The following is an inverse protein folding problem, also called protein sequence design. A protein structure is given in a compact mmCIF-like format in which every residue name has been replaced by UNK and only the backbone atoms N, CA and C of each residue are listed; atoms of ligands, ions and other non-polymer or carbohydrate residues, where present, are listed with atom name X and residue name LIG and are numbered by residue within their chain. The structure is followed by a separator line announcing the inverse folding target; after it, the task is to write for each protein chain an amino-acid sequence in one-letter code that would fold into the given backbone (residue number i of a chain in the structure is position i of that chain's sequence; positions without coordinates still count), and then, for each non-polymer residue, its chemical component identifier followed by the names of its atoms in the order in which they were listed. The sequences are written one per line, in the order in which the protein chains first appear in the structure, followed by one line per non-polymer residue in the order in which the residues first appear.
data_IF_922440163121
#
_entry.id   IF_922440163121
#
_cell.length_a   1.000
_cell.length_b   1.000
_cell.length_c   1.000
_cell.angle_alpha   90.00
_cell.angle_beta   90.00
_cell.angle_gamma   90.00
#
_symmetry.space_group_name_H-M   'P 1'
#
loop_
_entity.id
_entity.type
_entity.pdbx_description
1 polymer ?
#
# COMPACT_ATOMS: atom_id res chain seq x y z
N UNK A 1 10.09 15.20 -7.14
CA UNK A 1 8.82 14.50 -7.10
C UNK A 1 9.16 13.19 -8.61
N UNK A 2 9.54 13.24 -9.49
CA UNK A 2 10.53 11.75 -10.21
C UNK A 2 10.83 10.76 -9.29
N UNK A 3 11.65 10.95 -8.11
CA UNK A 3 12.25 9.80 -6.80
C UNK A 3 11.43 9.45 -6.67
N UNK A 4 10.47 9.63 -6.10
CA UNK A 4 9.24 9.59 -5.03
C UNK A 4 8.50 8.28 -5.82
N UNK A 5 7.93 9.01 -7.17
CA UNK A 5 7.26 7.99 -7.74
C UNK A 5 8.34 6.37 -8.29
N UNK A 6 9.36 6.76 -9.09
CA UNK A 6 10.00 5.59 -8.75
C UNK A 6 10.65 4.65 -7.68
N UNK A 7 10.42 5.33 -6.53
CA UNK A 7 10.67 4.50 -5.09
C UNK A 7 9.79 3.73 -5.32
N UNK A 8 8.22 4.30 -5.24
CA UNK A 8 7.23 3.55 -5.15
C UNK A 8 7.07 2.66 -6.08
N UNK A 9 6.87 2.21 -6.95
CA UNK A 9 6.79 1.64 -7.89
C UNK A 9 7.95 0.26 -7.78
N UNK A 10 8.90 0.78 -7.53
CA UNK A 10 10.02 -0.21 -6.89
C UNK A 10 9.56 -1.26 -5.95
N UNK A 11 8.93 -0.26 -4.37
CA UNK A 11 8.47 -0.76 -3.57
C UNK A 11 7.20 -1.64 -3.41
N UNK A 12 6.76 -1.72 -4.43
CA UNK A 12 5.37 -2.22 -4.51
C UNK A 12 5.58 -3.33 -5.29
N UNK A 13 6.38 -3.63 -6.07
CA UNK A 13 6.81 -4.56 -7.11
C UNK A 13 7.71 -5.51 -5.74
N UNK A 14 8.46 -5.10 -4.95
CA UNK A 14 9.15 -5.86 -4.09
C UNK A 14 8.03 -6.47 -3.14
N UNK A 15 7.24 -5.27 -2.49
CA UNK A 15 5.90 -6.20 -1.41
C UNK A 15 5.45 -7.11 -2.00
N UNK A 16 4.88 -6.83 -3.47
CA UNK A 16 3.84 -7.97 -3.61
C UNK A 16 4.99 -9.10 -3.89
N UNK A 17 6.24 -9.15 -4.50
CA UNK A 17 6.58 -10.38 -4.68
C UNK A 17 7.28 -11.00 -3.41
N UNK A 18 7.18 -9.98 -1.63
CA UNK A 18 7.57 -10.50 -0.97
C UNK A 18 6.42 -11.07 0.28
N UNK A 19 5.14 -10.74 -0.25
CA UNK A 19 3.88 -10.86 -0.02
C UNK A 19 3.51 -10.49 1.59
N UNK A 20 3.90 -8.99 1.09
CA UNK A 20 4.25 -7.99 2.15
C UNK A 20 2.95 -6.77 1.38
N UNK A 21 2.43 -7.11 0.23
CA UNK A 21 1.08 -6.20 0.23
C UNK A 21 -0.23 -6.82 -0.24
N UNK A 22 -0.84 -6.08 0.04
CA UNK A 22 -2.50 -6.12 0.37
C UNK A 22 -3.15 -5.01 -0.71
N UNK A 23 -4.15 -5.72 -1.54
CA UNK A 23 -4.55 -5.05 -2.62
C UNK A 23 -6.23 -5.45 -2.63
N UNK A 24 -6.42 -4.45 -3.25
CA UNK A 24 -7.92 -3.95 -3.12
C UNK A 24 -9.05 -3.45 -1.82
N UNK A 25 -9.51 -2.13 -2.15
CA UNK A 25 -9.99 -1.64 -1.14
C UNK A 25 -10.66 -2.40 0.48
N UNK A 26 -11.83 -3.73 -0.24
CA UNK A 26 -11.97 -4.73 0.71
C UNK A 26 -11.18 -4.76 1.44
N UNK A 27 -10.34 -5.55 0.81
CA UNK A 27 -9.31 -6.73 1.99
C UNK A 27 -8.32 -5.10 2.35
N UNK A 28 -8.35 -4.54 2.12
CA UNK A 28 -7.69 -3.33 2.96
C UNK A 28 -8.34 -2.73 4.02
N UNK A 29 -9.49 -2.79 3.40
CA UNK A 29 -10.54 -2.06 4.60
C UNK A 29 -10.82 -3.03 6.00
N UNK A 30 -11.07 -4.22 5.31
CA UNK A 30 -10.65 -5.20 6.61
C UNK A 30 -9.67 -6.10 7.32
N UNK A 31 -8.73 -5.26 6.78
CA UNK A 31 -7.44 -5.62 7.40
C UNK A 31 -7.14 -4.52 8.64
N UNK A 32 -7.67 -3.05 7.99
CA UNK A 32 -7.58 -1.82 9.24
C UNK A 32 -8.28 -2.16 10.05
N UNK A 33 -9.62 -2.56 9.46
CA UNK A 33 -10.80 -2.93 10.59
C UNK A 33 -10.47 -4.02 12.04
N UNK A 34 -9.63 -4.97 11.23
CA UNK A 34 -8.99 -6.32 12.48
C UNK A 34 -8.49 -5.58 13.37
N UNK A 35 -7.90 -4.62 13.38
CA UNK A 35 -7.19 -3.86 14.20
C UNK A 35 -8.15 -3.37 16.44
N UNK A 36 -9.34 -3.58 15.60
CA UNK A 36 -10.46 -2.57 16.51
C UNK A 36 -11.23 -4.47 17.58
N UNK A 37 -10.91 -5.06 17.06
CA UNK A 37 -11.28 -6.20 17.51
C UNK A 37 -10.29 -8.01 17.86
N UNK A 38 -9.43 -7.66 19.21
CA UNK A 38 -9.53 -8.89 19.64
C UNK A 38 -9.05 -8.81 21.69
N UNK A 39 -9.63 -8.40 22.46
CA UNK A 39 -9.27 -8.33 24.11
C UNK A 39 -9.15 -9.98 24.51
N UNK A 40 -9.04 -10.54 23.32
CA UNK A 40 -8.76 -12.32 24.03
C UNK A 40 -8.01 -13.14 23.17
N UNK A 41 -7.46 -12.84 22.01
CA UNK A 41 -6.26 -13.96 21.52
C UNK A 41 -5.07 -14.22 22.67
N UNK A 42 -4.97 -15.48 22.95
CA UNK A 42 -3.76 -15.85 23.20
C UNK A 42 -2.50 -15.34 22.59
N UNK A 43 -1.12 -15.01 22.87
CA UNK A 43 0.18 -14.93 21.81
C UNK A 43 0.68 -16.15 21.08
N UNK A 44 -0.05 -17.47 21.45
CA UNK A 44 0.45 -18.11 20.64
C UNK A 44 -0.22 -18.71 19.15
N UNK A 45 -1.26 -17.46 18.84
CA UNK A 45 -1.50 -18.04 17.81
C UNK A 45 -1.51 -16.45 16.50
N UNK A 46 -0.99 -15.72 16.86
CA UNK A 46 -0.25 -14.25 16.26
C UNK A 46 0.76 -14.77 15.87
N UNK A 47 0.81 -15.38 14.61
CA UNK A 47 1.93 -15.52 13.54
C UNK A 47 1.44 -15.89 11.77
N UNK A 48 0.22 -16.17 11.73
CA UNK A 48 -0.27 -15.80 10.33
C UNK A 48 -1.31 -14.90 10.23
N UNK A 49 -1.90 -13.97 10.84
CA UNK A 49 -2.94 -12.89 10.89
C UNK A 49 -2.22 -11.99 11.05
N UNK A 50 -1.90 -11.18 9.67
CA UNK A 50 -1.48 -9.81 9.15
C UNK A 50 -2.23 -8.60 10.11
N UNK A 51 -0.84 -8.24 10.90
CA UNK A 51 -1.55 -7.28 11.84
C UNK A 51 -1.95 -5.72 11.41
N UNK A 52 -2.47 -4.67 11.41
CA UNK A 52 -2.73 -4.10 11.12
C UNK A 52 -1.77 -2.96 12.05
N UNK A 53 -0.95 -3.25 13.18
CA UNK A 53 0.43 -2.61 13.36
C UNK A 53 1.15 -2.45 12.37
N UNK A 54 0.84 -3.58 11.80
CA UNK A 54 2.42 -3.51 10.81
C UNK A 54 2.49 -3.05 9.50
N UNK A 55 1.09 -2.43 9.50
CA UNK A 55 1.03 -1.46 7.85
C UNK A 55 1.65 0.20 8.42
N UNK A 56 2.38 -0.13 6.97
CA UNK A 56 3.12 1.36 7.18
C UNK A 56 3.40 1.99 5.68
N UNK A 57 2.33 1.91 4.96
CA UNK A 57 2.06 2.70 3.72
C UNK A 57 0.60 1.92 3.04
N UNK A 58 -0.05 3.01 2.62
CA UNK A 58 -1.17 3.05 2.08
C UNK A 58 -1.34 3.76 0.68
N UNK A 59 -1.56 3.19 -0.14
CA UNK A 59 -1.67 4.03 -1.42
C UNK A 59 -2.93 3.69 -2.41
N UNK A 60 -3.84 5.01 -2.33
CA UNK A 60 -5.25 5.10 -3.43
C UNK A 60 -4.84 5.44 -4.52
N UNK A 61 -5.42 4.63 -5.43
CA UNK A 61 -4.91 4.74 -7.13
C UNK A 61 -6.32 5.35 -7.66
N UNK A 62 -6.58 6.23 -8.08
CA UNK A 62 -7.94 6.27 -9.05
C UNK A 62 -7.44 7.24 -10.26
N UNK A 63 -7.52 7.09 -10.98
CA UNK A 63 -7.75 7.95 -12.64
C UNK A 63 -8.90 8.93 -12.92
N UNK A 64 -10.39 8.08 -12.15
CA UNK A 64 -11.20 8.63 -12.46
C UNK A 64 -11.93 9.22 -10.90
N UNK A 65 -12.38 10.61 -11.25
CA UNK A 65 -13.06 11.07 -9.81
C UNK A 65 -14.36 10.92 -10.27
N UNK A 66 -14.54 10.72 -11.10
CA UNK A 66 -16.58 10.21 -11.08
C UNK A 66 -17.29 9.10 -10.12
N UNK A 67 -16.25 8.60 -9.96
CA UNK A 67 -16.82 7.37 -9.40
C UNK A 67 -17.57 7.43 -7.43
N UNK A 68 -18.38 8.03 -7.56
CA UNK A 68 -18.47 8.54 -5.93
C UNK A 68 -18.16 7.65 -5.07
N UNK A 69 -18.79 6.04 -5.52
CA UNK A 69 -18.56 5.21 -4.56
C UNK A 69 -17.37 4.76 -4.23
N UNK A 70 -16.36 4.79 -5.05
CA UNK A 70 -15.09 4.95 -4.62
C UNK A 70 -13.86 6.35 -4.07
N UNK A 71 -14.77 6.85 -4.56
CA UNK A 71 -14.25 8.09 -3.37
C UNK A 71 -14.98 8.17 -2.32
N UNK A 72 -15.84 8.08 -2.11
CA UNK A 72 -16.47 7.79 -0.36
C UNK A 72 -15.43 6.56 0.07
N UNK A 73 -14.84 5.32 -0.36
CA UNK A 73 -14.08 4.39 0.70
C UNK A 73 -12.66 5.02 0.39
N UNK A 74 -12.25 5.76 -0.46
CA UNK A 74 -10.98 6.42 -0.34
C UNK A 74 -11.21 7.37 0.78
N UNK A 75 -12.23 8.37 0.91
CA UNK A 75 -12.36 9.31 2.32
C UNK A 75 -12.23 8.09 3.26
N UNK A 76 -12.67 7.00 3.82
CA UNK A 76 -13.15 6.35 4.85
C UNK A 76 -11.18 5.85 5.06
N UNK A 77 -10.76 5.50 4.26
CA UNK A 77 -9.54 4.97 4.47
C UNK A 77 -8.35 6.05 4.43
N UNK A 78 -8.54 7.66 4.22
CA UNK A 78 -8.01 8.44 4.43
C UNK A 78 -8.08 9.12 5.72
N UNK A 79 -9.40 8.99 6.18
CA UNK A 79 -9.63 9.12 7.92
C UNK A 79 -8.74 8.26 8.97
N UNK A 80 -9.02 7.03 8.47
CA UNK A 80 -8.59 5.90 9.02
C UNK A 80 -6.71 6.11 8.66
N UNK A 81 -5.76 6.06 7.95
CA UNK A 81 -5.11 6.14 7.99
C UNK A 81 -4.13 7.51 8.61
N UNK A 82 -4.77 8.82 8.14
CA UNK A 82 -4.16 9.65 8.91
C UNK A 82 -4.64 9.80 10.14
N UNK A 83 -5.74 9.30 10.84
CA UNK A 83 -5.52 9.45 12.52
C UNK A 83 -4.71 8.26 12.89
N UNK A 84 -4.44 7.02 12.51
CA UNK A 84 -3.58 6.08 12.78
C UNK A 84 -2.03 6.29 12.81
N UNK A 85 -1.53 7.13 11.84
CA UNK A 85 -0.27 7.94 11.62
C UNK A 85 0.26 7.28 10.46
N UNK A 86 -0.07 6.24 9.74
CA UNK A 86 0.09 5.68 8.41
C UNK A 86 0.66 6.22 7.45
N UNK A 87 1.54 6.43 6.91
CA UNK A 87 1.80 6.92 5.54
C UNK A 87 0.38 6.77 4.55
N UNK A 88 -0.25 7.71 3.86
CA UNK A 88 -0.79 7.42 2.70
C UNK A 88 -0.64 8.68 1.58
N UNK A 89 -0.80 8.39 0.86
CA UNK A 89 -0.83 8.94 -0.82
C UNK A 89 -1.86 8.69 -1.74
N UNK A 90 -1.96 9.53 -2.68
CA UNK A 90 -2.86 8.91 -3.76
C UNK A 90 -2.01 9.25 -5.34
N UNK A 91 -2.48 8.13 -6.09
CA UNK A 91 -1.76 7.87 -7.20
C UNK A 91 -2.59 8.09 -8.19
N UNK A 92 -2.19 8.50 -9.63
CA UNK A 92 -2.82 8.49 -10.68
C UNK A 92 -1.62 7.73 -11.62
N UNK A 93 -2.30 7.35 -12.75
CA UNK A 93 -1.72 6.23 -13.45
C UNK A 93 -2.38 4.50 -13.26
N UNK A 94 -3.18 4.21 -12.77
CA UNK A 94 -3.55 2.99 -12.72
C UNK A 94 -2.79 1.69 -13.41
N UNK A 95 -3.47 2.09 -14.83
CA UNK A 95 -2.73 1.53 -16.19
C UNK A 95 -1.62 0.60 -15.83
N UNK A 96 -0.17 1.69 -15.43
CA UNK A 96 0.82 1.49 -15.01
C UNK A 96 0.76 0.80 -13.64
N UNK A 97 0.46 1.01 -12.86
CA UNK A 97 -0.02 0.00 -11.34
C UNK A 97 -0.98 -1.21 -12.04
N UNK A 98 -1.47 -1.68 -12.84
CA UNK A 98 -1.69 -2.80 -13.75
C UNK A 98 -0.56 -3.60 -14.45
N UNK A 99 0.36 -2.81 -15.23
CA UNK A 99 1.64 -3.39 -15.89
C UNK A 99 2.67 -3.30 -14.78
N UNK A 100 2.70 -2.56 -13.70
CA UNK A 100 3.51 -3.08 -12.53
C UNK A 100 3.66 -4.24 -11.82
N UNK A 101 2.12 -4.63 -10.92
CA UNK A 101 1.19 -5.64 -10.52
C UNK A 101 0.77 -6.79 -11.30
N UNK A 102 0.14 -6.33 -12.20
CA UNK A 102 -0.81 -7.77 -12.76
C UNK A 102 -0.11 -8.76 -13.49
N UNK A 103 1.10 -8.90 -13.28
CA UNK A 103 1.83 -10.06 -13.84
C UNK A 103 1.53 -10.36 -15.49
N UNK A 104 2.50 -11.10 -16.31
CA UNK A 104 2.57 -11.45 -17.79
C UNK A 104 1.35 -12.83 -18.03
N UNK A 105 0.44 -12.83 -17.17
CA UNK A 105 -0.84 -14.02 -17.05
C UNK A 105 -2.37 -13.24 -17.70
N UNK A 106 -2.25 -13.45 -19.18
CA UNK A 106 -3.49 -12.36 -19.72
C UNK A 106 -3.64 -13.72 -20.39
N UNK A 107 -4.25 -14.83 -19.10
CA UNK A 107 -4.80 -15.81 -19.15
C UNK A 107 -6.23 -16.25 -18.16
N UNK A 108 -5.80 -15.41 -16.97
CA UNK A 108 -6.89 -15.18 -15.82
C UNK A 108 -7.78 -14.37 -16.37
N UNK A 109 -9.48 -14.40 -16.18
CA UNK A 109 -10.46 -14.03 -16.63
C UNK A 109 -10.42 -12.36 -16.57
N UNK A 110 -10.99 -11.43 -17.39
CA UNK A 110 -10.50 -9.78 -17.27
C UNK A 110 -11.39 -9.35 -16.43
N UNK A 111 -12.54 -10.14 -15.38
CA UNK A 111 -13.52 -10.36 -14.82
C UNK A 111 -12.70 -10.18 -13.37
N UNK A 112 -11.66 -11.29 -12.94
CA UNK A 112 -10.81 -11.36 -11.87
C UNK A 112 -9.46 -10.64 -11.88
N UNK A 113 -9.63 -9.33 -12.75
CA UNK A 113 -8.55 -8.00 -12.99
C UNK A 113 -8.83 -7.69 -11.60
N UNK A 114 -8.35 -7.76 -10.30
CA UNK A 114 -8.33 -7.10 -9.02
C UNK A 114 -8.22 -5.72 -8.84
N UNK A 115 -9.15 -5.24 -7.83
CA UNK A 115 -9.34 -3.73 -7.50
C UNK A 115 -7.59 -3.13 -7.13
N UNK A 116 -7.06 -2.73 -7.73
CA UNK A 116 -5.53 -1.72 -7.47
C UNK A 116 -6.27 -0.67 -7.43
N UNK A 117 -7.54 -0.30 -6.50
CA UNK A 117 -7.51 1.21 -5.89
C UNK A 117 -7.15 1.52 -4.74
N UNK A 118 -6.82 -0.07 -3.24
CA UNK A 118 -6.02 0.46 -2.81
C UNK A 118 -4.97 -0.35 -2.80
N UNK A 119 -3.52 -0.04 -1.78
CA UNK A 119 -2.61 -1.46 -1.67
C UNK A 119 -1.78 -0.91 -0.50
N UNK A 120 -1.73 -1.79 0.85
CA UNK A 120 -1.25 -1.86 1.97
C UNK A 120 0.49 -2.24 1.78
N UNK A 121 1.11 -1.28 2.56
CA UNK A 121 2.32 -2.56 2.39
C UNK A 121 2.52 -2.37 3.70
N UNK A 122 2.98 -3.90 4.22
CA UNK A 122 3.18 -4.23 5.50
C UNK A 122 4.20 -4.70 6.24
N UNK A 123 5.32 -4.48 7.46
CA UNK A 123 6.75 -4.49 8.02
C UNK A 123 6.57 -6.26 8.02
N UNK A 124 5.67 -6.83 8.15
CA UNK A 124 5.48 -8.35 8.97
C UNK A 124 6.64 -9.72 8.31
N UNK A 125 6.87 -9.43 7.06
CA UNK A 125 8.06 -10.06 6.74
C UNK A 125 9.61 -9.68 6.71
N UNK A 126 9.61 -8.01 6.59
CA UNK A 126 10.97 -7.42 6.56
C UNK A 126 11.84 -7.68 8.29
N UNK A 127 10.93 -8.26 8.92
CA UNK A 127 12.07 -8.05 10.42
C UNK A 127 12.65 -9.53 10.54
N UNK A 128 11.82 -10.71 10.65
CA UNK A 128 11.96 -11.90 11.14
C UNK A 128 13.00 -12.71 10.30
N UNK A 129 13.80 -13.27 10.33
CA UNK A 129 14.75 -14.21 9.85
C UNK A 129 15.30 -14.16 8.64
N UNK A 130 15.52 -13.27 7.95
CA UNK A 130 16.52 -13.00 6.41
C UNK A 130 17.50 -11.98 6.82
N UNK A 131 18.48 -11.57 8.02
CA UNK A 131 19.39 -10.47 7.56
C UNK A 131 20.52 -10.35 6.46
N UNK A 132 20.80 -11.76 5.55
CA UNK A 132 21.07 -11.76 4.42
C UNK A 132 20.54 -11.89 2.95
N UNK A 133 19.67 -11.33 3.11
CA UNK A 133 19.12 -11.09 1.78
C UNK A 133 19.16 -9.37 1.17
N UNK A 134 20.15 -9.41 0.24
CA UNK A 134 20.57 -7.78 0.06
C UNK A 134 19.23 -7.28 -0.80
N UNK A 135 18.17 -7.69 -0.85
CA UNK A 135 16.82 -6.88 -1.35
C UNK A 135 16.36 -6.40 -0.45
N UNK A 136 16.60 -6.77 1.03
CA UNK A 136 15.50 -5.92 1.62
C UNK A 136 15.73 -4.59 1.93
N UNK A 137 17.50 -4.32 1.83
CA UNK A 137 17.87 -3.39 2.29
C UNK A 137 17.59 -2.26 1.22
N UNK A 138 17.20 -3.06 -0.16
CA UNK A 138 16.35 -1.59 -0.94
C UNK A 138 15.53 -1.46 -0.67
N UNK A 139 14.37 -2.38 -0.29
CA UNK A 139 13.10 -1.82 0.41
C UNK A 139 13.02 -0.47 1.02
N UNK A 140 13.95 -1.13 2.38
CA UNK A 140 13.37 -0.19 3.46
C UNK A 140 14.01 1.31 2.95
N UNK A 141 14.95 1.20 1.63
CA UNK A 141 15.41 2.78 1.07
C UNK A 141 14.05 2.98 0.46
N UNK A 142 13.60 2.59 -0.23
CA UNK A 142 12.27 3.22 -1.19
C UNK A 142 11.21 3.55 -0.05
N UNK A 143 11.07 2.42 1.01
CA UNK A 143 10.02 2.61 1.95
C UNK A 143 10.31 3.99 2.71
N UNK A 144 11.70 4.12 2.80
CA UNK A 144 11.94 5.12 3.26
C UNK A 144 12.02 6.77 2.63
N UNK A 145 12.06 6.46 1.87
CA UNK A 145 12.14 7.60 0.23
C UNK A 145 10.50 7.82 0.28
N UNK A 146 9.78 7.30 0.27
CA UNK A 146 7.77 7.23 0.00
C UNK A 146 7.39 8.27 1.25
N UNK A 147 8.13 7.22 2.46
CA UNK A 147 7.73 8.31 4.26
C UNK A 147 8.23 9.58 4.11
N UNK A 148 9.71 10.05 4.11
CA UNK A 148 10.33 10.86 3.74
C UNK A 148 9.42 11.90 2.64
N UNK A 149 9.30 11.80 1.46
CA UNK A 149 8.11 12.28 0.73
C UNK A 149 6.60 12.81 1.56
N UNK A 150 5.81 11.95 1.81
CA UNK A 150 4.74 11.98 2.44
C UNK A 150 4.85 12.77 3.70
N UNK A 151 6.06 12.56 4.69
CA UNK A 151 6.29 13.30 5.51
C UNK A 151 6.56 15.09 5.40
N UNK A 152 7.08 15.37 4.16
CA UNK A 152 7.52 16.16 3.47
C UNK A 152 6.36 17.20 3.33
N UNK A 153 5.09 16.71 2.30
CA UNK A 153 4.15 16.96 1.79
C UNK A 153 3.47 17.37 2.99
N UNK A 154 3.20 16.59 4.22
CA UNK A 154 2.54 17.38 5.70
C UNK A 154 3.15 18.14 6.25
N UNK A 155 4.12 18.81 6.32
CA UNK A 155 5.02 20.18 6.43
C UNK A 155 4.23 21.18 5.12
N UNK A 156 3.74 20.96 4.34
CA UNK A 156 2.94 21.67 3.51
C UNK A 156 1.59 21.80 3.31
N UNK A 157 1.03 21.63 4.53
CA UNK A 157 -0.62 21.20 4.92
C UNK A 157 -1.24 20.03 3.63
N UNK A 158 -0.52 19.11 2.99
CA UNK A 158 -0.47 18.12 2.00
C UNK A 158 -0.89 16.96 2.72
N UNK A 159 -1.94 16.95 3.45
CA UNK A 159 -2.10 15.15 4.58
C UNK A 159 -1.94 14.24 3.57
N UNK A 160 -2.51 14.03 2.22
CA UNK A 160 -2.34 12.88 1.70
C UNK A 160 -1.69 13.42 0.35
N UNK A 161 -0.59 13.46 -0.05
CA UNK A 161 0.41 13.99 -0.93
C UNK A 161 -0.34 12.86 -2.71
N UNK A 162 -0.38 13.71 -3.93
CA UNK A 162 -0.79 13.09 -5.29
C UNK A 162 0.87 12.47 -5.74
N UNK A 163 0.74 11.41 -6.20
CA UNK A 163 1.99 11.22 -7.53
C UNK A 163 1.31 10.53 -8.31
N UNK A 164 2.28 10.67 -10.01
CA UNK A 164 1.41 10.62 -11.35
C UNK A 164 2.53 9.47 -11.40
N UNK A 165 2.14 8.30 -11.53
CA UNK A 165 2.86 7.24 -12.27
C UNK A 165 2.59 7.19 -14.11
N UNK A 166 3.86 7.31 -14.56
CA UNK A 166 3.42 7.19 -16.11
C UNK A 166 4.45 6.47 -16.76
N UNK A 167 3.32 5.96 -17.82
CA UNK A 167 3.62 4.92 -18.48
C UNK A 167 4.85 4.91 -19.52
N UNK A 168 5.80 3.97 -19.73
CA UNK A 168 7.38 4.18 -20.27
C UNK A 168 7.55 3.14 -21.28
#
# INVERSE_FOLDING_TARGET
MQSASLALEELLVTAQKQHCLTVGIYESAKLLNAHRHCPSLTAANVRLTRDPDSVVLCVLAADDEEDVALQIHFTLLQSFCCDSGINILRVSGVQRLWQLLGGVDANRNQEESGDLHCMLVTVGLLRQETAWLPNLQVDHCRLQEVGTYCQESRLLDQWVPELVLQER
#
